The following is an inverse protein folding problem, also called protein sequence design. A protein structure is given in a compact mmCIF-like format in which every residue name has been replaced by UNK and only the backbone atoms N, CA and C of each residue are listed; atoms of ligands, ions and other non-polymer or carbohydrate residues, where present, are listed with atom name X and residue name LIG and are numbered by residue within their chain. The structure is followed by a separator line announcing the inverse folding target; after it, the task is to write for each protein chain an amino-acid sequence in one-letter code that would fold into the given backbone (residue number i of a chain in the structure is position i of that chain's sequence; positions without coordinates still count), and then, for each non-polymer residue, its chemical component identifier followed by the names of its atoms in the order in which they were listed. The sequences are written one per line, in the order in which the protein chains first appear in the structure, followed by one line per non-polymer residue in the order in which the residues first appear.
data_IF_441026701050
#
_entry.id   IF_441026701050
#
_cell.length_a   1.000
_cell.length_b   1.000
_cell.length_c   1.000
_cell.angle_alpha   90.00
_cell.angle_beta   90.00
_cell.angle_gamma   90.00
#
_symmetry.space_group_name_H-M   'P 1'
#
loop_
_entity.id
_entity.type
_entity.pdbx_description
1 polymer ?
#
# COMPACT_ATOMS: atom_id res chain seq x y z
N UNK A 1 56.92 24.43 20.68
CA UNK A 1 56.74 22.84 20.65
C UNK A 1 56.73 22.18 19.09
N UNK A 2 57.60 21.85 18.65
CA UNK A 2 57.88 21.14 17.68
C UNK A 2 56.50 20.00 16.88
N UNK A 3 56.34 20.64 15.58
CA UNK A 3 55.24 19.71 14.46
C UNK A 3 56.67 18.69 13.63
N UNK A 4 57.01 17.30 13.76
CA UNK A 4 57.83 16.85 12.56
C UNK A 4 57.01 15.57 12.16
N UNK A 5 56.91 15.89 10.92
CA UNK A 5 56.43 14.49 9.60
C UNK A 5 57.52 13.23 10.11
N UNK A 6 56.61 11.83 9.95
CA UNK A 6 57.15 11.76 8.62
C UNK A 6 56.00 9.83 7.96
N UNK A 7 55.70 10.03 6.91
CA UNK A 7 55.82 9.13 5.65
C UNK A 7 55.67 7.89 5.57
N UNK A 8 54.34 7.46 4.64
CA UNK A 8 54.20 6.13 3.64
C UNK A 8 53.59 4.89 4.26
N UNK A 9 52.81 4.93 3.25
CA UNK A 9 51.94 3.46 2.49
C UNK A 9 52.96 2.02 2.36
N UNK A 10 52.36 1.19 3.09
CA UNK A 10 52.29 0.02 1.79
C UNK A 10 51.16 -0.56 1.47
N UNK A 11 51.17 -1.32 0.58
CA UNK A 11 50.44 -2.13 -0.28
C UNK A 11 50.27 -3.53 -0.56
N UNK A 12 49.21 -4.44 -0.72
CA UNK A 12 49.32 -5.60 -1.25
C UNK A 12 48.85 -6.42 -0.75
N UNK A 13 47.90 -7.77 -1.49
CA UNK A 13 46.77 -8.65 -1.50
C UNK A 13 47.59 -9.87 -1.64
N UNK A 14 47.36 -10.89 -1.31
CA UNK A 14 47.04 -12.41 -2.09
C UNK A 14 46.54 -13.84 -1.68
N UNK A 15 46.14 -14.52 -2.37
CA UNK A 15 45.19 -15.40 -2.19
C UNK A 15 46.37 -16.82 -2.25
N UNK A 16 45.58 -18.03 -1.97
CA UNK A 16 45.93 -19.46 -1.46
C UNK A 16 46.96 -20.19 -2.72
N UNK A 17 47.64 -21.79 -2.18
CA UNK A 17 47.26 -22.51 -3.37
C UNK A 17 48.00 -24.26 -2.19
N UNK A 18 47.34 -25.06 -3.50
CA UNK A 18 46.93 -26.57 -3.35
C UNK A 18 48.04 -27.06 -2.81
N UNK A 19 47.64 -28.57 -2.37
CA UNK A 19 48.96 -30.19 -2.68
C UNK A 19 47.68 -31.10 -2.44
N UNK A 20 48.51 -32.67 -3.59
CA UNK A 20 47.56 -33.88 -3.38
C UNK A 20 49.21 -34.80 -3.19
N UNK A 21 48.37 -36.35 -3.08
CA UNK A 21 48.83 -37.64 -3.00
C UNK A 21 48.61 -38.60 -2.08
N UNK A 22 48.36 -39.85 -1.99
CA UNK A 22 48.26 -41.10 -2.79
C UNK A 22 47.10 -41.73 -2.03
N UNK A 23 46.41 -42.89 -3.25
CA UNK A 23 45.96 -43.83 -2.48
C UNK A 23 46.51 -45.38 -2.11
N UNK A 24 45.63 -45.87 -1.35
CA UNK A 24 45.92 -47.72 -1.27
C UNK A 24 44.55 -48.23 -0.75
N UNK A 25 44.04 -49.33 -1.65
CA UNK A 25 43.15 -50.36 -2.21
C UNK A 25 43.18 -51.57 -0.93
N UNK A 26 41.49 -51.37 -0.54
CA UNK A 26 41.42 -52.65 0.66
C UNK A 26 39.95 -52.59 0.39
N UNK A 27 38.84 -53.66 -0.31
CA UNK A 27 37.11 -53.86 0.07
C UNK A 27 37.26 -54.88 1.21
N UNK A 28 36.36 -53.94 1.82
CA UNK A 28 35.65 -55.02 2.92
C UNK A 28 33.86 -55.02 2.80
N UNK A 29 33.58 -56.22 3.31
CA UNK A 29 31.92 -56.05 2.57
C UNK A 29 31.03 -55.43 3.15
N UNK A 30 30.12 -55.16 1.83
CA UNK A 30 28.63 -54.63 2.83
C UNK A 30 27.79 -55.62 2.97
N UNK A 31 28.02 -54.93 4.93
CA UNK A 31 26.76 -55.53 5.35
C UNK A 31 26.48 -54.65 6.70
N UNK A 32 25.36 -54.01 6.06
CA UNK A 32 24.75 -52.95 7.00
C UNK A 32 23.12 -52.93 7.09
N UNK A 33 22.73 -53.25 8.52
CA UNK A 33 21.67 -53.52 9.58
C UNK A 33 21.16 -51.66 9.35
N UNK A 34 19.60 -51.93 9.20
CA UNK A 34 18.90 -50.56 9.17
C UNK A 34 18.50 -50.29 10.36
N UNK A 35 18.77 -49.33 10.91
CA UNK A 35 18.66 -48.79 12.60
C UNK A 35 17.45 -47.95 11.94
N UNK A 36 16.39 -47.72 12.54
CA UNK A 36 15.27 -47.19 12.32
C UNK A 36 15.31 -45.97 13.33
N UNK A 37 15.17 -44.68 13.00
CA UNK A 37 15.31 -43.46 13.82
C UNK A 37 13.86 -42.90 14.49
N UNK A 38 13.82 -43.05 15.88
CA UNK A 38 12.72 -42.21 16.92
C UNK A 38 12.24 -40.97 16.06
N UNK A 39 10.91 -41.28 16.76
CA UNK A 39 10.17 -40.17 16.80
C UNK A 39 10.43 -38.96 16.70
N UNK A 40 9.78 -38.50 16.10
CA UNK A 40 9.29 -36.39 16.26
C UNK A 40 9.17 -35.50 17.13
N UNK A 41 9.85 -35.12 17.52
CA UNK A 41 9.81 -34.28 19.22
C UNK A 41 8.51 -33.03 18.78
N UNK A 42 7.81 -33.46 19.59
CA UNK A 42 6.67 -32.03 19.33
C UNK A 42 7.23 -30.72 19.31
N UNK A 43 7.55 -29.73 17.94
CA UNK A 43 7.88 -28.15 18.35
C UNK A 43 6.38 -27.65 18.95
N UNK A 44 6.20 -27.17 19.58
CA UNK A 44 5.44 -25.64 20.14
C UNK A 44 5.78 -24.82 19.49
N UNK A 45 5.52 -24.76 17.75
CA UNK A 45 5.36 -23.63 16.80
C UNK A 45 4.69 -22.33 17.56
N UNK A 46 4.58 -21.49 18.21
CA UNK A 46 4.40 -20.55 18.71
C UNK A 46 4.26 -19.63 17.05
N UNK A 47 2.88 -19.64 16.70
CA UNK A 47 1.95 -18.71 15.60
C UNK A 47 2.19 -17.72 15.74
N UNK A 48 3.24 -17.02 15.51
CA UNK A 48 2.94 -15.70 15.41
C UNK A 48 1.84 -15.27 13.73
N UNK A 49 0.57 -15.09 14.50
CA UNK A 49 -0.08 -14.62 12.91
C UNK A 49 0.39 -13.48 11.94
N UNK A 50 0.89 -14.07 10.93
CA UNK A 50 0.77 -13.56 10.03
C UNK A 50 0.10 -12.13 9.48
N UNK A 51 0.47 -10.88 10.23
CA UNK A 51 -0.02 -9.69 9.61
C UNK A 51 0.53 -9.75 8.20
N UNK A 52 -0.09 -10.60 6.85
CA UNK A 52 0.07 -10.53 5.51
C UNK A 52 -0.89 -9.37 5.25
N UNK A 53 0.09 -8.42 4.26
CA UNK A 53 -0.82 -7.75 3.65
C UNK A 53 -2.26 -8.50 2.87
N UNK A 54 -3.23 -7.84 2.87
CA UNK A 54 -4.36 -8.57 2.13
C UNK A 54 -4.58 -8.01 0.78
N UNK A 55 -3.72 -8.96 0.15
CA UNK A 55 -2.98 -8.16 -1.58
C UNK A 55 -4.50 -8.11 -2.44
N UNK A 56 -5.67 -9.26 -1.98
CA UNK A 56 -6.80 -9.53 -2.88
C UNK A 56 -8.20 -8.28 -2.29
N UNK A 57 -7.84 -8.17 -1.77
CA UNK A 57 -9.27 -7.17 -0.63
C UNK A 57 -8.25 -5.26 -1.16
N UNK A 58 -7.17 -5.49 -0.99
CA UNK A 58 -6.64 -4.28 -1.78
C UNK A 58 -6.72 -3.54 -3.14
N UNK A 59 -6.36 -5.48 -4.02
CA UNK A 59 -6.55 -4.85 -5.38
C UNK A 59 -8.28 -4.73 -5.96
N UNK A 60 -9.50 -5.55 -4.84
CA UNK A 60 -10.82 -5.23 -5.09
C UNK A 60 -11.15 -3.60 -4.93
N UNK A 61 -10.66 -2.93 -3.86
CA UNK A 61 -10.42 -1.74 -3.22
C UNK A 61 -10.14 -0.49 -4.75
N UNK A 62 -9.01 -0.76 -5.05
CA UNK A 62 -8.69 -0.37 -5.83
C UNK A 62 -9.35 -0.08 -7.40
N UNK A 63 -9.71 -1.09 -7.36
CA UNK A 63 -10.73 -1.82 -8.98
C UNK A 63 -12.35 -0.61 -8.49
N UNK A 64 -12.92 -0.93 -7.29
CA UNK A 64 -13.96 -0.05 -6.99
C UNK A 64 -13.98 1.51 -7.19
N UNK A 65 -12.34 1.84 -6.53
CA UNK A 65 -12.40 3.19 -7.06
C UNK A 65 -12.38 4.00 -8.03
N UNK A 66 -11.29 2.87 -9.26
CA UNK A 66 -10.97 3.19 -10.59
C UNK A 66 -12.35 3.13 -11.53
N UNK A 67 -13.27 2.35 -10.86
CA UNK A 67 -14.34 2.66 -11.77
C UNK A 67 -15.38 3.68 -10.86
N UNK A 68 -15.43 4.00 -9.95
CA UNK A 68 -15.97 5.52 -9.21
C UNK A 68 -15.35 6.46 -10.14
N UNK A 69 -14.07 6.45 -9.93
CA UNK A 69 -13.62 7.48 -11.09
C UNK A 69 -13.57 7.61 -12.55
N UNK A 70 -13.56 6.33 -13.24
CA UNK A 70 -14.17 6.13 -14.22
C UNK A 70 -15.41 6.59 -14.89
N UNK A 71 -16.20 6.27 -13.96
CA UNK A 71 -17.73 7.10 -14.18
C UNK A 71 -17.31 8.52 -14.14
N UNK A 72 -16.62 8.98 -13.41
CA UNK A 72 -16.37 10.96 -12.99
C UNK A 72 -16.23 11.42 -13.97
N UNK A 73 -15.01 10.85 -14.91
CA UNK A 73 -14.47 11.04 -16.02
C UNK A 73 -15.22 11.22 -17.33
N UNK A 74 -16.30 10.16 -17.59
CA UNK A 74 -17.06 9.92 -18.63
C UNK A 74 -18.36 10.84 -18.23
N UNK A 75 -18.70 11.04 -17.20
CA UNK A 75 -19.88 12.31 -17.23
C UNK A 75 -19.19 13.52 -17.32
N UNK A 76 -17.80 14.12 -16.66
CA UNK A 76 -17.12 14.83 -17.67
C UNK A 76 -16.92 15.51 -18.89
N UNK A 77 -16.48 13.91 -19.28
CA UNK A 77 -16.02 13.87 -21.11
C UNK A 77 -17.50 14.05 -21.63
N UNK A 78 -19.22 13.96 -21.54
CA UNK A 78 -20.03 13.92 -21.81
C UNK A 78 -20.17 15.63 -22.00
N UNK A 79 -20.13 16.26 -20.83
CA UNK A 79 -20.76 17.37 -20.27
C UNK A 79 -19.87 18.52 -21.83
N UNK A 80 -18.54 17.98 -21.75
CA UNK A 80 -17.51 18.78 -22.81
C UNK A 80 -17.88 18.09 -24.20
N UNK A 81 -17.92 17.58 -24.33
CA UNK A 81 -18.39 16.98 -25.98
C UNK A 81 -20.16 17.76 -26.29
N UNK A 82 -21.00 17.54 -25.04
CA UNK A 82 -22.24 18.13 -25.86
C UNK A 82 -21.98 20.22 -26.16
N UNK A 83 -20.16 20.41 -25.47
CA UNK A 83 -19.83 21.92 -25.53
C UNK A 83 -18.94 21.93 -26.76
N UNK A 84 -18.75 20.83 -27.69
CA UNK A 84 -17.89 20.60 -28.61
C UNK A 84 -16.48 20.91 -28.10
N UNK A 85 -15.97 20.82 -26.64
CA UNK A 85 -15.01 20.71 -25.97
C UNK A 85 -14.25 19.48 -25.63
N UNK A 86 -12.84 19.38 -25.40
CA UNK A 86 -12.41 18.59 -25.47
C UNK A 86 -11.50 18.44 -23.92
N UNK A 87 -11.16 17.71 -23.47
CA UNK A 87 -10.21 17.69 -22.19
C UNK A 87 -8.67 17.95 -22.20
N UNK A 88 -8.30 18.40 -23.66
CA UNK A 88 -6.90 19.60 -24.08
C UNK A 88 -7.44 20.64 -23.88
N UNK A 89 -8.75 21.40 -24.08
CA UNK A 89 -8.61 22.69 -24.16
C UNK A 89 -9.62 23.54 -22.97
N UNK A 90 -9.53 22.86 -21.70
CA UNK A 90 -9.87 23.20 -20.70
C UNK A 90 -9.86 24.22 -20.02
N UNK A 91 -8.30 24.62 -20.32
CA UNK A 91 -7.37 25.87 -19.81
C UNK A 91 -7.94 27.30 -19.80
N UNK A 92 -9.12 27.83 -18.42
CA UNK A 92 -9.24 29.27 -18.54
C UNK A 92 -10.84 29.07 -19.57
N UNK A 93 -11.78 28.41 -19.49
CA UNK A 93 -12.53 28.75 -20.39
C UNK A 93 -13.91 28.72 -19.35
N UNK A 94 -15.00 29.35 -19.42
CA UNK A 94 -16.06 28.76 -18.40
C UNK A 94 -16.99 27.41 -19.30
N UNK A 95 -16.84 26.45 -18.36
CA UNK A 95 -17.77 25.46 -18.72
C UNK A 95 -18.95 25.14 -18.35
N UNK A 96 -20.31 25.54 -19.31
CA UNK A 96 -21.29 25.65 -18.51
C UNK A 96 -21.77 24.28 -18.09
N UNK A 97 -22.53 23.74 -16.56
CA UNK A 97 -23.14 22.81 -16.58
C UNK A 97 -24.62 22.46 -16.64
N UNK A 98 -24.85 21.46 -17.37
CA UNK A 98 -26.08 21.30 -17.97
C UNK A 98 -26.72 20.46 -16.78
N UNK A 99 -28.18 20.48 -16.56
CA UNK A 99 -28.79 20.01 -15.58
C UNK A 99 -28.97 18.65 -15.06
N UNK A 100 -28.86 17.60 -16.35
CA UNK A 100 -28.43 16.15 -16.34
C UNK A 100 -27.58 16.07 -15.83
N UNK A 101 -26.11 16.61 -15.89
CA UNK A 101 -24.90 16.73 -15.48
C UNK A 101 -25.17 16.77 -14.10
N UNK A 102 -25.84 17.94 -13.81
CA UNK A 102 -25.33 18.15 -12.02
C UNK A 102 -26.13 17.39 -11.16
N UNK A 103 -27.58 16.68 -11.94
CA UNK A 103 -28.37 15.79 -11.20
C UNK A 103 -27.64 14.66 -10.67
N UNK A 104 -26.99 14.18 -11.90
CA UNK A 104 -26.38 12.91 -11.96
C UNK A 104 -24.39 12.79 -11.05
N UNK A 105 -24.13 14.42 -11.12
CA UNK A 105 -23.04 14.52 -10.13
C UNK A 105 -23.80 14.49 -8.54
N UNK A 106 -24.55 14.98 -8.43
CA UNK A 106 -25.20 14.90 -7.14
C UNK A 106 -25.65 13.37 -6.56
N UNK A 107 -26.20 12.99 -7.60
CA UNK A 107 -26.20 12.02 -7.11
C UNK A 107 -25.06 10.76 -6.78
N UNK A 108 -24.18 11.20 -7.40
CA UNK A 108 -23.18 10.11 -7.11
C UNK A 108 -22.49 10.66 -5.71
N UNK A 109 -22.66 11.59 -5.42
CA UNK A 109 -22.08 12.03 -4.25
C UNK A 109 -23.36 11.89 -2.49
N UNK A 110 -24.89 12.03 -3.17
CA UNK A 110 -25.51 11.76 -1.80
C UNK A 110 -25.72 10.08 -1.44
N UNK A 111 -26.47 10.55 -0.02
CA UNK A 111 -26.64 9.03 0.64
C UNK A 111 -26.91 7.59 -0.71
N UNK A 112 -25.39 6.54 0.04
CA UNK A 112 -25.41 5.47 -1.27
C UNK A 112 -24.66 5.94 -2.38
N UNK A 113 -24.15 7.14 -2.72
CA UNK A 113 -23.84 7.37 -3.76
C UNK A 113 -22.67 6.88 -4.12
N UNK A 114 -21.75 6.15 -5.49
CA UNK A 114 -20.35 5.60 -5.46
C UNK A 114 -19.49 6.49 -5.00
N UNK A 115 -19.46 7.78 -4.64
CA UNK A 115 -18.75 9.18 -4.10
C UNK A 115 -19.31 9.50 -2.85
N UNK A 116 -19.88 9.26 -2.34
CA UNK A 116 -20.60 9.70 -0.97
C UNK A 116 -19.49 9.34 0.07
N UNK A 117 -19.38 10.16 1.38
CA UNK A 117 -18.89 10.32 2.17
C UNK A 117 -18.78 8.77 2.66
N UNK A 118 -19.94 8.23 2.84
CA UNK A 118 -19.58 6.87 3.76
C UNK A 118 -18.92 5.87 2.71
N UNK A 119 -19.48 5.50 1.54
CA UNK A 119 -18.51 4.62 0.44
C UNK A 119 -17.27 5.12 -0.02
N UNK A 120 -16.57 6.38 0.31
CA UNK A 120 -15.56 7.17 0.42
C UNK A 120 -14.57 6.32 1.69
N UNK A 121 -15.50 6.67 2.75
CA UNK A 121 -14.67 6.42 4.26
C UNK A 121 -14.58 4.71 4.35
N UNK A 122 -15.63 3.91 3.87
CA UNK A 122 -15.50 2.89 3.37
C UNK A 122 -14.29 1.88 2.90
N UNK A 123 -13.77 2.51 1.95
CA UNK A 123 -12.62 2.43 0.81
C UNK A 123 -11.65 2.72 1.46
N UNK A 124 -11.47 3.64 2.07
CA UNK A 124 -10.43 4.02 2.85
C UNK A 124 -10.01 3.53 3.95
N UNK A 125 -11.04 3.36 5.00
CA UNK A 125 -10.92 2.02 6.14
C UNK A 125 -10.36 1.22 5.48
N UNK A 126 -11.40 0.52 5.06
CA UNK A 126 -11.08 -1.00 4.14
C UNK A 126 -9.80 -1.25 3.96
N UNK A 127 -9.14 -0.26 2.96
CA UNK A 127 -7.77 -0.75 2.43
C UNK A 127 -6.52 -0.40 3.24
N UNK A 128 -6.75 0.62 4.73
CA UNK A 128 -6.17 0.65 5.51
C UNK A 128 -5.93 -0.48 6.65
N UNK A 129 -6.99 -1.35 6.61
CA UNK A 129 -7.06 -2.75 7.46
C UNK A 129 -6.27 -3.68 6.29
N UNK A 130 -6.79 -3.81 5.09
CA UNK A 130 -6.38 -4.80 4.50
C UNK A 130 -4.45 -4.42 4.06
N UNK A 131 -3.89 -3.48 4.16
CA UNK A 131 -2.80 -3.07 4.04
C UNK A 131 -1.78 -3.14 5.48
N UNK A 132 -2.59 -2.55 6.55
CA UNK A 132 -1.80 -3.45 8.02
C UNK A 132 -2.03 -4.16 8.16
N UNK A 133 -2.63 -5.25 7.32
CA UNK A 133 -2.99 -6.87 7.92
C UNK A 133 -3.90 -7.19 9.30
N UNK A 134 -5.12 -6.21 9.35
CA UNK A 134 -5.86 -5.96 10.57
C UNK A 134 -4.94 -5.87 11.54
N UNK A 135 -4.01 -4.78 11.98
CA UNK A 135 -3.11 -4.58 12.57
C UNK A 135 -3.57 -3.38 13.54
N UNK A 136 -3.90 -3.70 14.92
CA UNK A 136 -4.40 -2.22 15.40
C UNK A 136 -3.55 -1.62 15.85
N UNK A 137 -2.61 -2.25 16.34
CA UNK A 137 -1.05 -1.07 16.86
C UNK A 137 -0.75 -0.23 15.88
N UNK A 138 -1.33 -0.49 14.58
CA UNK A 138 -0.87 0.65 13.65
C UNK A 138 -2.14 1.37 13.63
N UNK A 139 -2.94 1.80 13.93
CA UNK A 139 -4.02 2.97 13.35
C UNK A 139 -3.79 3.80 13.75
N UNK A 140 -2.72 4.19 14.56
CA UNK A 140 -2.28 5.76 14.62
C UNK A 140 -1.32 6.45 13.61
N UNK A 141 -0.91 4.69 12.95
CA UNK A 141 0.37 5.24 12.03
C UNK A 141 -0.28 5.90 10.61
N UNK A 142 -1.30 4.96 10.14
CA UNK A 142 -2.65 4.62 9.24
C UNK A 142 -3.42 6.46 9.58
N UNK A 143 -3.98 6.55 11.04
CA UNK A 143 -4.35 8.12 10.71
C UNK A 143 -3.45 9.36 10.20
N UNK A 144 -2.15 8.90 10.84
CA UNK A 144 -1.47 10.07 10.32
C UNK A 144 -1.18 9.99 9.06
N UNK A 145 -0.50 9.01 8.48
CA UNK A 145 -0.59 8.49 7.06
C UNK A 145 -2.05 9.17 6.34
N UNK A 146 -3.40 8.93 6.61
CA UNK A 146 -4.55 10.01 6.14
C UNK A 146 -4.57 11.06 6.67
N UNK A 147 -3.90 11.91 7.63
CA UNK A 147 -4.14 13.18 7.35
C UNK A 147 -3.06 13.95 6.82
N UNK A 148 -2.18 12.68 6.12
CA UNK A 148 -1.28 13.52 5.44
C UNK A 148 -1.47 13.62 4.36
N UNK A 149 -2.36 12.26 3.72
CA UNK A 149 -2.90 12.59 2.57
C UNK A 149 -4.26 13.36 1.97
N UNK A 150 -4.68 13.72 3.06
CA UNK A 150 -5.98 14.93 3.42
C UNK A 150 -5.35 16.39 3.25
N UNK A 151 -3.92 16.74 3.56
CA UNK A 151 -3.07 17.80 3.27
C UNK A 151 -2.79 17.91 2.09
N UNK A 152 -2.29 16.53 1.67
CA UNK A 152 -1.75 16.51 -0.04
C UNK A 152 -2.31 17.36 -0.77
N UNK A 153 -4.39 16.07 -0.87
CA UNK A 153 -5.18 16.65 -1.13
C UNK A 153 -5.62 18.25 -1.33
N UNK A 154 -5.68 18.90 0.16
CA UNK A 154 -6.12 20.31 -0.10
C UNK A 154 -5.01 21.04 -0.56
N UNK A 155 -3.77 21.01 -1.02
CA UNK A 155 -2.71 21.56 -1.67
C UNK A 155 -2.50 21.65 -2.79
N UNK A 156 -3.49 20.01 -3.44
CA UNK A 156 -2.90 20.15 -4.75
C UNK A 156 -4.82 20.82 -5.40
N UNK A 157 -5.50 20.95 -4.51
CA UNK A 157 -7.10 21.12 -5.23
C UNK A 157 -7.05 22.94 -4.38
N UNK A 158 -6.19 23.36 -4.30
CA UNK A 158 -6.32 25.13 -4.12
C UNK A 158 -6.16 25.51 -3.12
N UNK A 159 -5.99 24.85 -1.93
CA UNK A 159 -5.31 24.76 -0.64
C UNK A 159 -6.56 24.42 0.77
N UNK A 160 -7.67 24.65 0.23
CA UNK A 160 -8.54 24.03 1.00
C UNK A 160 -9.90 23.01 0.17
N UNK A 161 -9.94 21.90 0.89
CA UNK A 161 -10.58 20.92 0.79
C UNK A 161 -12.35 21.41 0.95
N UNK A 162 -13.39 20.75 0.27
CA UNK A 162 -15.08 21.12 0.46
C UNK A 162 -15.49 20.41 1.98
N UNK A 163 -16.56 20.92 2.50
CA UNK A 163 -17.09 20.27 3.62
C UNK A 163 -17.57 18.88 3.36
N UNK A 164 -17.94 18.31 2.01
CA UNK A 164 -17.58 16.82 1.79
C UNK A 164 -16.59 15.89 2.03
N UNK A 165 -15.53 16.81 1.62
CA UNK A 165 -14.43 16.04 2.07
C UNK A 165 -13.87 15.81 3.47
N UNK A 166 -14.53 17.01 4.63
CA UNK A 166 -14.13 16.69 5.90
C UNK A 166 -15.09 15.81 6.60
N UNK A 167 -16.41 15.69 6.32
CA UNK A 167 -17.26 14.63 6.40
C UNK A 167 -16.84 13.20 5.97
N UNK A 168 -16.42 13.18 5.26
CA UNK A 168 -15.31 11.76 4.73
C UNK A 168 -14.66 11.65 5.64
N UNK A 169 -13.96 12.80 5.79
CA UNK A 169 -12.61 12.89 7.37
C UNK A 169 -13.33 12.40 8.23
N UNK A 170 -13.93 12.54 8.74
CA UNK A 170 -14.75 12.76 10.28
C UNK A 170 -15.57 11.00 10.03
N UNK A 171 -15.87 10.21 9.25
CA UNK A 171 -16.31 9.27 9.14
C UNK A 171 -15.46 7.99 9.11
N UNK A 172 -14.09 8.26 8.51
CA UNK A 172 -12.71 7.49 8.79
C UNK A 172 -12.02 7.53 10.00
N UNK A 173 -12.25 8.94 10.46
CA UNK A 173 -11.74 8.73 12.36
C UNK A 173 -12.82 7.80 13.04
N UNK A 174 -14.23 7.99 13.02
CA UNK A 174 -15.02 7.16 13.77
C UNK A 174 -14.80 5.50 13.47
N UNK A 175 -14.58 4.92 12.26
CA UNK A 175 -14.50 3.84 12.01
C UNK A 175 -13.32 3.38 12.51
N UNK A 176 -11.90 4.50 12.45
CA UNK A 176 -10.96 3.75 12.71
C UNK A 176 -10.94 3.61 14.39
N UNK A 177 -11.74 4.64 15.08
CA UNK A 177 -11.95 4.76 16.22
C UNK A 177 -12.90 3.34 16.93
N UNK A 178 -13.54 2.89 16.18
CA UNK A 178 -14.67 1.59 16.42
C UNK A 178 -13.95 0.45 15.91
N UNK A 179 -12.88 0.49 15.03
CA UNK A 179 -11.89 -0.81 14.88
C UNK A 179 -11.03 -1.01 15.96
N UNK A 180 -10.50 0.20 16.21
CA UNK A 180 -9.47 -0.02 17.47
C UNK A 180 -10.26 -0.28 19.06
N UNK A 181 -11.50 0.00 19.35
CA UNK A 181 -12.25 -0.77 20.07
C UNK A 181 -13.18 -2.04 19.66
N UNK A 182 -13.17 -2.39 18.87
CA UNK A 182 -13.63 -4.05 18.33
C UNK A 182 -13.00 -5.23 19.14
#
# INVERSE_FOLDING_TARGET
MKINNVTNVNLYTARAPEGKKTLKNQEIKDEYIPSQPLEPDKKATYQKPSSAIDRAAMQRLIEESEKAYSQLRELVRQLLEKQGLSFKYIEGGEIEIDEETRIKAQQMIDEGGPLSPEKVSDRIVEFAKAISGGDKEKIEMLRSAIDKGFKEAAEALGGELPEISWETYELINKKLDAWLNE
#
